data_IF_003231017385
#
_entry.id   IF_003231017385
#
_cell.length_a   1.000
_cell.length_b   1.000
_cell.length_c   1.000
_cell.angle_alpha   90.00
_cell.angle_beta   90.00
_cell.angle_gamma   90.00
#
_symmetry.space_group_name_H-M   'P 1'
#
loop_
_entity.id
_entity.type
_entity.pdbx_description
1 polymer ?
#
# COMPACT_ATOMS: atom_id res chain seq x y z
N UNK A 1 -10.77 14.73 8.53
CA UNK A 1 -12.04 14.66 7.50
C UNK A 1 -11.65 14.17 6.24
N UNK A 2 -11.75 13.19 5.52
CA UNK A 2 -11.13 12.68 3.90
C UNK A 2 -12.79 14.19 3.21
N UNK A 3 -11.85 14.53 2.44
CA UNK A 3 -12.98 15.79 1.36
C UNK A 3 -13.58 15.09 0.40
N UNK A 4 -14.81 14.96 0.69
CA UNK A 4 -15.85 14.12 -0.27
C UNK A 4 -15.69 13.96 -1.49
N UNK A 5 -14.53 14.89 -2.34
CA UNK A 5 -14.79 14.92 -3.33
C UNK A 5 -13.55 14.57 -3.80
N UNK A 6 -12.51 14.30 -2.98
CA UNK A 6 -11.26 13.50 -3.10
C UNK A 6 -11.49 12.08 -3.12
N UNK A 7 -12.08 11.75 -1.79
CA UNK A 7 -12.59 10.15 -1.97
C UNK A 7 -13.48 9.58 -3.22
N UNK A 8 -14.35 10.25 -3.94
CA UNK A 8 -15.25 10.22 -5.24
C UNK A 8 -13.82 9.92 -6.40
N UNK A 9 -13.02 10.56 -6.37
CA UNK A 9 -12.43 11.04 -7.48
C UNK A 9 -10.80 9.53 -6.85
N UNK A 10 -10.36 9.68 -6.41
CA UNK A 10 -9.99 8.43 -5.71
C UNK A 10 -10.26 6.81 -5.64
N UNK A 11 -11.13 7.19 -5.61
CA UNK A 11 -12.41 5.61 -6.13
C UNK A 11 -12.49 5.36 -7.66
N UNK A 12 -12.53 6.42 -8.35
CA UNK A 12 -12.40 5.98 -9.79
C UNK A 12 -11.20 5.73 -10.24
N UNK A 13 -10.25 6.30 -10.35
CA UNK A 13 -9.03 5.67 -10.05
C UNK A 13 -8.55 3.95 -9.78
N UNK A 14 -8.98 3.70 -8.54
CA UNK A 14 -8.78 2.34 -7.98
C UNK A 14 -10.03 1.75 -8.96
N UNK A 15 -11.15 1.81 -9.27
CA UNK A 15 -11.99 1.25 -10.12
C UNK A 15 -11.55 0.87 -10.98
N UNK A 16 -10.79 1.66 -12.29
CA UNK A 16 -10.33 1.80 -13.49
C UNK A 16 -8.89 1.07 -13.21
N UNK A 17 -8.26 1.16 -12.51
CA UNK A 17 -6.62 0.15 -12.03
C UNK A 17 -6.74 -1.02 -12.25
N UNK A 18 -5.34 -1.99 -12.64
CA UNK A 18 -5.18 -2.85 -13.15
C UNK A 18 -3.77 -3.28 -12.28
N UNK A 19 -3.17 -2.62 -11.77
CA UNK A 19 -1.99 -2.37 -11.53
C UNK A 19 -1.81 -1.56 -10.48
N UNK A 20 -1.20 -1.26 -8.92
CA UNK A 20 -1.05 -0.06 -8.53
C UNK A 20 0.10 -0.49 -7.62
N UNK A 21 1.19 0.56 -7.47
CA UNK A 21 2.38 0.86 -6.63
C UNK A 21 1.87 1.47 -5.52
N UNK A 22 2.52 1.23 -4.50
CA UNK A 22 1.84 1.72 -2.98
C UNK A 22 3.60 2.62 -2.52
N UNK A 23 3.44 3.50 -2.37
CA UNK A 23 5.36 3.91 -1.76
C UNK A 23 4.79 4.39 -0.77
N UNK A 24 6.08 4.29 -0.03
CA UNK A 24 6.31 5.00 1.60
C UNK A 24 7.56 5.76 1.98
N UNK A 25 7.84 6.71 3.10
CA UNK A 25 8.83 7.56 2.57
C UNK A 25 10.11 6.80 2.81
N UNK A 26 11.41 7.03 3.19
CA UNK A 26 12.59 6.79 4.04
C UNK A 26 12.45 6.22 5.62
N UNK A 27 13.39 4.93 5.76
CA UNK A 27 13.25 4.89 7.11
C UNK A 27 11.76 4.39 7.63
N UNK A 28 11.13 3.79 7.31
CA UNK A 28 9.53 3.51 6.88
C UNK A 28 10.11 3.05 9.00
N UNK A 29 8.34 3.29 9.42
CA UNK A 29 8.31 2.98 10.35
C UNK A 29 6.78 2.26 10.63
N UNK A 30 6.23 1.42 11.47
CA UNK A 30 5.46 0.40 11.59
C UNK A 30 3.99 0.92 11.65
N UNK A 31 3.73 2.65 10.79
CA UNK A 31 2.56 3.33 10.26
C UNK A 31 3.04 3.05 8.74
N UNK A 32 3.94 3.42 8.54
CA UNK A 32 4.46 3.63 6.64
C UNK A 32 4.29 2.34 6.46
N UNK A 33 4.55 0.89 7.03
CA UNK A 33 4.47 -0.73 6.38
C UNK A 33 2.88 -1.01 6.51
N UNK A 34 2.63 -0.69 7.89
CA UNK A 34 1.32 -1.13 8.00
C UNK A 34 0.32 -0.69 7.31
N UNK A 35 0.63 0.92 7.05
CA UNK A 35 -0.69 1.13 5.98
C UNK A 35 -0.51 0.97 4.62
N UNK A 36 0.59 0.94 4.05
CA UNK A 36 0.65 0.25 2.43
C UNK A 36 0.64 -1.22 2.71
N UNK A 37 1.04 -1.69 3.45
CA UNK A 37 0.40 -3.34 3.36
C UNK A 37 -0.69 -3.96 3.56
N UNK A 38 -1.80 -2.71 3.99
CA UNK A 38 -3.24 -2.74 4.27
C UNK A 38 -3.92 -2.47 3.27
N UNK A 39 -3.12 -1.45 2.41
CA UNK A 39 -3.51 -0.44 1.59
C UNK A 39 -3.58 -1.94 0.44
N UNK A 40 -2.28 -2.33 0.20
CA UNK A 40 -1.85 -3.01 -0.65
C UNK A 40 -3.08 -4.63 -0.88
N UNK A 41 -3.10 -4.76 0.37
CA UNK A 41 -3.70 -5.98 0.39
C UNK A 41 -5.63 -5.69 0.17
N UNK A 42 -5.89 -4.71 0.81
CA UNK A 42 -7.43 -4.25 0.40
C UNK A 42 -7.59 -3.92 -1.06
N UNK A 43 -6.45 -3.53 -2.25
CA UNK A 43 -6.80 -3.76 -3.37
C UNK A 43 -6.78 -5.25 -4.08
N UNK A 44 -5.81 -5.90 -3.15
CA UNK A 44 -5.46 -7.25 -3.70
C UNK A 44 -7.14 -7.90 -3.52
N UNK A 45 -7.69 -7.73 -2.31
CA UNK A 45 -9.20 -8.33 -2.05
C UNK A 45 -10.08 -7.85 -3.47
N UNK A 46 -10.09 -6.74 -4.17
CA UNK A 46 -10.81 -6.17 -5.03
C UNK A 46 -9.87 -6.93 -6.78
N UNK A 47 -9.33 -7.60 -7.13
CA UNK A 47 -8.71 -7.97 -8.07
C UNK A 47 -7.81 -7.37 -8.41
N UNK A 48 -7.20 -6.25 -7.67
CA UNK A 48 -6.26 -5.35 -8.33
C UNK A 48 -4.58 -6.09 -7.69
N UNK A 49 -3.81 -6.05 -8.99
CA UNK A 49 -2.38 -6.03 -8.71
C UNK A 49 -1.58 -5.31 -7.84
N UNK A 50 -1.69 -5.13 -7.20
CA UNK A 50 -0.97 -4.02 -5.33
C UNK A 50 0.33 -4.82 -5.12
N UNK A 51 1.48 -3.59 -5.24
CA UNK A 51 2.65 -4.04 -4.68
C UNK A 51 3.23 -2.96 -3.96
N UNK A 52 3.95 -3.18 -2.68
CA UNK A 52 4.03 -1.80 -1.94
C UNK A 52 5.77 -1.82 -2.36
N UNK A 53 6.14 -0.63 -2.41
CA UNK A 53 7.51 -0.14 -2.85
C UNK A 53 8.31 0.14 -1.17
N UNK A 54 9.19 -0.21 -0.90
CA UNK A 54 9.64 0.33 0.24
C UNK A 54 11.40 0.99 0.02
N UNK A 55 11.85 1.81 -0.28
CA UNK A 55 12.77 2.69 -0.84
C UNK A 55 14.40 1.88 0.02
N UNK A 56 14.17 1.75 1.46
CA UNK A 56 15.30 1.54 2.19
C UNK A 56 15.00 -0.19 2.78
N UNK A 57 14.41 -0.60 2.27
CA UNK A 57 13.92 -2.36 2.38
C UNK A 57 13.53 -2.52 3.69
N UNK A 58 12.63 -3.45 3.99
CA UNK A 58 11.60 -3.88 4.75
C UNK A 58 12.98 -4.13 6.51
N UNK A 59 12.66 -3.14 7.14
CA UNK A 59 12.98 -3.72 9.27
C UNK A 59 13.00 -5.20 8.95
N UNK A 60 13.73 -5.83 9.53
CA UNK A 60 14.32 -7.12 10.56
C UNK A 60 12.77 -7.36 11.13
N UNK A 61 12.25 -6.23 12.15
CA UNK A 61 11.35 -6.64 13.15
C UNK A 61 9.69 -6.05 12.98
N UNK A 62 9.91 -6.27 11.04
CA UNK A 62 8.52 -5.60 10.42
C UNK A 62 8.49 -6.89 9.95
N UNK A 63 9.05 -7.79 9.69
CA UNK A 63 8.86 -9.28 8.73
C UNK A 63 7.74 -9.83 9.19
N UNK A 64 7.48 -9.46 10.26
CA UNK A 64 5.98 -11.14 11.21
C UNK A 64 5.18 -10.09 10.13
N UNK A 65 4.77 -8.85 9.89
CA UNK A 65 3.44 -8.31 9.23
C UNK A 65 3.20 -9.39 8.31
N UNK A 66 1.66 -8.88 8.38
CA UNK A 66 0.69 -9.67 7.50
C UNK A 66 1.24 -8.89 5.64
N UNK A 67 1.25 -9.96 4.11
CA UNK A 67 1.32 -9.54 3.45
C UNK A 67 2.93 -8.89 2.96
N UNK A 68 3.57 -9.28 3.56
CA UNK A 68 5.02 -8.83 3.44
C UNK A 68 5.61 -9.08 2.09
N UNK A 69 5.25 -10.45 1.49
CA UNK A 69 5.43 -10.81 0.15
C UNK A 69 5.06 -9.85 -0.58
N UNK A 70 3.94 -8.93 -0.54
CA UNK A 70 3.86 -7.78 -1.83
C UNK A 70 4.90 -6.59 -1.70
N UNK A 71 5.79 -6.80 -0.93
CA UNK A 71 6.71 -5.83 -1.06
C UNK A 71 7.73 -6.26 -1.60
N UNK A 72 8.45 -4.73 -2.31
CA UNK A 72 9.93 -4.63 -2.75
C UNK A 72 10.41 -3.68 -2.27
N UNK A 73 11.84 -3.68 -2.74
CA UNK A 73 12.43 -2.24 -2.61
C UNK A 73 12.56 -1.70 -4.15
#
# INVERSE_FOLDING_TARGET
MVEEGVARTVKGWIESAKKVAVLTHTNPDGDAIGSSLALALALGKKGIDAQVVIPDGLPDFLRWLPGIERSTT
#
